data_IF_620583831891
#
_entry.id   IF_620583831891
#
_cell.length_a   1.000
_cell.length_b   1.000
_cell.length_c   1.000
_cell.angle_alpha   90.00
_cell.angle_beta   90.00
_cell.angle_gamma   90.00
#
_symmetry.space_group_name_H-M   'P 1'
#
loop_
_entity.id
_entity.type
_entity.pdbx_description
1 polymer ?
#
# COMPACT_ATOMS: atom_id res chain seq x y z
N UNK A 1 12.89 1.76 1.26
CA UNK A 1 12.70 1.69 -0.26
C UNK A 1 12.16 1.61 -0.82
N UNK A 2 11.79 2.63 -1.64
CA UNK A 2 11.28 3.32 -2.63
C UNK A 2 10.80 2.53 -4.25
N UNK A 3 9.46 2.86 -4.51
CA UNK A 3 8.75 1.85 -5.65
C UNK A 3 8.26 2.63 -6.40
N UNK A 4 8.40 3.15 -7.49
CA UNK A 4 7.63 3.72 -8.58
C UNK A 4 7.72 3.19 -9.97
N UNK A 5 6.16 3.65 -10.76
CA UNK A 5 5.91 3.38 -12.40
C UNK A 5 6.13 4.58 -13.08
N UNK A 6 6.60 4.35 -14.01
CA UNK A 6 6.89 5.53 -14.75
C UNK A 6 6.26 5.07 -16.35
N UNK A 7 5.97 6.38 -16.82
CA UNK A 7 5.49 5.62 -18.27
C UNK A 7 6.04 7.16 -18.86
N UNK A 8 7.10 6.55 -19.62
CA UNK A 8 8.24 7.18 -20.23
C UNK A 8 8.80 8.14 -19.29
N UNK A 9 9.36 9.06 -19.58
CA UNK A 9 9.45 9.90 -18.03
C UNK A 9 8.49 10.17 -16.88
N UNK A 10 7.65 10.35 -17.12
CA UNK A 10 6.62 10.84 -16.11
C UNK A 10 6.09 9.74 -14.71
N UNK A 11 6.29 10.20 -13.73
CA UNK A 11 5.51 9.41 -12.49
C UNK A 11 4.43 9.19 -12.64
N UNK A 12 4.20 7.76 -12.68
CA UNK A 12 2.43 7.32 -13.08
C UNK A 12 1.99 6.93 -11.33
N UNK A 13 2.77 6.19 -10.85
CA UNK A 13 2.51 5.36 -9.36
C UNK A 13 4.01 5.53 -8.56
N UNK A 14 3.30 5.48 -7.22
CA UNK A 14 4.64 5.31 -6.06
C UNK A 14 4.28 4.77 -4.84
N UNK A 15 4.96 4.00 -4.00
CA UNK A 15 5.20 3.54 -2.76
C UNK A 15 5.96 4.10 -1.91
N UNK A 16 6.44 3.74 -0.86
CA UNK A 16 7.33 3.80 0.08
C UNK A 16 7.13 2.33 0.90
N UNK A 17 8.35 1.40 0.95
CA UNK A 17 8.19 0.14 1.65
C UNK A 17 9.41 0.55 2.36
N UNK A 18 9.19 -0.03 3.73
CA UNK A 18 9.93 0.15 5.15
C UNK A 18 9.63 -1.34 6.16
N UNK A 19 11.25 -1.99 5.88
CA UNK A 19 11.06 -3.32 6.82
C UNK A 19 10.75 -2.38 8.17
N UNK A 20 10.59 -3.09 9.17
CA UNK A 20 10.06 -3.11 10.46
C UNK A 20 10.72 -4.47 11.49
N UNK A 21 10.67 -4.42 12.79
CA UNK A 21 10.46 -5.42 13.55
C UNK A 21 9.19 -6.84 13.44
N UNK A 22 8.21 -6.39 13.49
CA UNK A 22 6.81 -7.01 13.29
C UNK A 22 6.54 -7.14 11.76
N UNK A 23 7.46 -6.52 10.86
CA UNK A 23 6.94 -7.01 9.30
C UNK A 23 7.14 -6.08 8.85
N UNK A 24 6.41 -5.62 6.85
CA UNK A 24 7.00 -4.43 6.33
C UNK A 24 6.18 -3.99 6.08
N UNK A 25 6.36 -2.16 6.11
CA UNK A 25 4.83 -1.67 6.14
C UNK A 25 4.91 -0.90 4.95
N UNK A 26 4.10 -0.56 4.30
CA UNK A 26 3.45 0.23 3.18
C UNK A 26 3.28 1.30 3.51
N UNK A 27 3.65 2.57 2.69
CA UNK A 27 2.98 3.62 2.56
C UNK A 27 3.18 4.74 1.77
N UNK A 28 2.87 6.28 1.81
CA UNK A 28 2.34 6.97 1.11
C UNK A 28 1.99 6.03 -1.01
N UNK A 29 0.98 5.72 -0.90
CA UNK A 29 0.48 4.72 -1.86
C UNK A 29 0.16 6.00 -2.98
N UNK A 30 0.51 6.22 -4.19
CA UNK A 30 0.30 7.54 -4.83
C UNK A 30 -0.02 7.06 -6.27
N UNK A 31 -1.46 7.05 -6.74
CA UNK A 31 -1.55 6.94 -8.18
C UNK A 31 -1.98 8.62 -8.89
N UNK A 32 -0.80 9.15 -10.02
CA UNK A 32 -1.17 10.35 -10.56
C UNK A 32 -2.47 10.57 -11.16
N UNK A 33 -2.99 11.95 -11.37
CA UNK A 33 -4.47 11.76 -11.45
C UNK A 33 -4.46 11.62 -13.03
N UNK A 34 -3.48 11.89 -13.66
CA UNK A 34 -3.79 11.43 -15.43
C UNK A 34 -3.76 9.60 -15.08
N UNK A 35 -3.38 9.21 -14.36
CA UNK A 35 -3.05 7.51 -14.18
C UNK A 35 -3.84 7.09 -13.57
N UNK A 36 -5.42 7.66 -12.78
CA UNK A 36 -6.43 6.99 -12.20
C UNK A 36 -7.24 6.45 -13.27
N UNK A 37 -8.12 5.06 -12.02
CA UNK A 37 -8.61 4.57 -13.18
C UNK A 37 -8.23 2.96 -13.67
N UNK A 38 -6.88 3.60 -14.30
CA UNK A 38 -6.41 2.30 -15.11
C UNK A 38 -5.85 1.09 -14.17
N UNK A 39 -5.96 1.27 -13.33
CA UNK A 39 -5.49 -0.47 -12.03
C UNK A 39 -3.93 -0.03 -11.67
N UNK A 40 -3.52 1.23 -12.21
CA UNK A 40 -1.88 1.02 -11.61
C UNK A 40 -1.86 1.10 -9.90
N UNK A 41 -2.46 1.54 -9.28
CA UNK A 41 -2.50 0.90 -7.65
C UNK A 41 -2.91 -0.99 -7.63
N UNK A 42 -3.42 -1.23 -8.06
CA UNK A 42 -3.52 -2.61 -8.02
C UNK A 42 -2.10 -3.35 -8.12
N UNK A 43 -1.36 -2.94 -9.58
CA UNK A 43 -0.14 -2.98 -9.82
C UNK A 43 1.09 -2.73 -8.87
N UNK A 44 0.78 -1.52 -8.75
CA UNK A 44 2.09 -1.38 -7.80
C UNK A 44 2.06 -2.25 -6.68
N UNK A 45 0.55 -2.08 -5.77
CA UNK A 45 0.73 -2.97 -4.54
C UNK A 45 1.04 -4.18 -4.60
N UNK A 46 0.44 -5.32 -5.76
CA UNK A 46 1.19 -6.53 -6.39
C UNK A 46 2.79 -6.44 -6.13
N UNK A 47 2.91 -5.48 -6.95
CA UNK A 47 4.78 -6.13 -7.16
C UNK A 47 5.50 -5.45 -5.71
N UNK A 48 4.67 -4.49 -5.11
CA UNK A 48 5.60 -4.36 -3.75
C UNK A 48 5.43 -5.33 -2.63
N UNK A 49 4.20 -6.47 -2.65
CA UNK A 49 3.73 -7.66 -2.17
C UNK A 49 4.68 -9.02 -2.69
N UNK A 50 5.15 -8.50 -4.04
CA UNK A 50 6.05 -9.63 -4.12
C UNK A 50 7.86 -9.39 -3.34
N UNK A 51 7.96 -7.83 -3.95
CA UNK A 51 9.18 -7.42 -3.36
C UNK A 51 9.40 -7.70 -1.85
N UNK A 52 8.09 -7.51 -0.87
CA UNK A 52 7.77 -8.02 0.48
C UNK A 52 8.55 -9.34 0.75
N UNK A 53 7.52 -10.26 0.05
CA UNK A 53 8.20 -11.49 -0.08
C UNK A 53 9.59 -11.72 -0.16
N UNK A 54 10.00 -11.49 -1.24
CA UNK A 54 11.33 -11.54 -2.00
C UNK A 54 12.09 -11.51 -1.43
N UNK A 55 12.44 -9.93 -0.46
CA UNK A 55 13.52 -9.36 0.40
C UNK A 55 13.86 -9.73 1.79
N UNK A 56 12.76 -9.59 2.05
CA UNK A 56 12.50 -10.08 4.13
C UNK A 56 11.23 -11.01 3.86
N UNK A 57 10.93 -11.81 2.96
CA UNK A 57 10.25 -13.25 3.64
C UNK A 57 8.87 -12.95 4.49
N UNK A 58 8.62 -11.33 4.79
CA UNK A 58 8.16 -11.02 5.46
C UNK A 58 6.38 -11.76 5.96
N UNK A 59 6.39 -12.46 6.55
CA UNK A 59 4.82 -12.93 6.61
C UNK A 59 3.85 -11.48 6.68
N UNK A 60 4.28 -10.72 7.45
CA UNK A 60 2.99 -9.33 7.57
C UNK A 60 3.50 -8.24 6.92
N UNK A 61 2.74 -7.72 5.69
CA UNK A 61 2.28 -6.67 5.64
C UNK A 61 1.59 -5.39 6.35
N UNK A 62 1.79 -4.51 6.66
CA UNK A 62 1.05 -3.87 6.92
C UNK A 62 0.93 -2.28 5.94
N UNK A 63 -0.34 -1.86 6.01
CA UNK A 63 -0.93 -0.33 5.73
C UNK A 63 -1.51 0.33 6.59
N UNK A 64 -1.13 1.62 6.76
CA UNK A 64 -1.87 2.67 6.88
C UNK A 64 -3.51 3.41 6.04
N UNK A 65 -4.10 2.62 6.01
CA UNK A 65 -5.19 2.93 4.32
C UNK A 65 -6.46 4.53 5.30
N UNK A 66 -6.29 5.49 4.35
CA UNK A 66 -7.54 5.94 4.72
C UNK A 66 -8.77 5.05 4.39
N UNK A 67 -9.69 5.40 5.10
CA UNK A 67 -10.90 4.97 5.61
C UNK A 67 -12.11 4.62 4.08
N UNK A 68 -11.74 5.25 3.41
CA UNK A 68 -12.54 5.18 2.44
C UNK A 68 -11.75 4.40 0.99
N UNK A 69 -10.42 3.69 1.38
CA UNK A 69 -10.02 3.05 0.46
C UNK A 69 -9.76 1.51 1.43
N UNK A 70 -10.99 1.20 2.48
CA UNK A 70 -10.69 -0.11 2.72
C UNK A 70 -10.91 -1.24 1.91
N UNK A 71 -12.04 -1.04 0.90
CA UNK A 71 -12.91 -1.86 0.27
C UNK A 71 -11.40 -2.18 -0.92
N UNK A 72 -10.86 -1.13 -1.36
CA UNK A 72 -9.42 -1.18 -2.41
C UNK A 72 -8.43 -2.37 -2.06
N UNK A 73 -8.12 -1.93 -0.34
CA UNK A 73 -6.94 -2.56 0.20
C UNK A 73 -7.75 -3.97 0.61
N UNK A 74 -8.76 -4.83 1.21
CA UNK A 74 -9.76 -5.62 0.67
C UNK A 74 -9.91 -6.39 0.07
N UNK A 75 -9.53 -5.43 -1.12
CA UNK A 75 -9.31 -6.46 -2.45
C UNK A 75 -8.27 -6.66 -2.84
N UNK A 76 -7.06 -6.44 -2.08
CA UNK A 76 -5.46 -7.36 -2.13
C UNK A 76 -5.46 -8.12 -1.04
N UNK A 77 -6.13 -8.44 -0.53
CA UNK A 77 -5.91 -9.45 0.52
C UNK A 77 -5.94 -8.72 1.86
N UNK A 78 -5.52 -7.47 2.16
CA UNK A 78 -5.40 -7.00 3.64
C UNK A 78 -7.05 -6.93 4.18
N UNK A 79 -6.58 -6.89 6.23
CA UNK A 79 -7.72 -7.09 6.73
C UNK A 79 -7.75 -6.19 7.94
N UNK A 80 -8.57 -4.83 8.50
CA UNK A 80 -8.56 -3.91 9.26
C UNK A 80 -8.40 -4.56 10.55
N UNK A 81 -6.96 -3.97 11.51
CA UNK A 81 -6.75 -4.36 12.43
C UNK A 81 -6.84 -3.27 13.67
N UNK A 82 -7.28 -1.91 13.14
CA UNK A 82 -8.04 -1.11 14.36
C UNK A 82 -9.39 -0.70 13.71
N UNK A 83 -10.07 -0.14 15.28
CA UNK A 83 -11.03 1.15 14.88
C UNK A 83 -10.49 2.19 13.61
N UNK A 84 -11.39 2.43 13.00
CA UNK A 84 -11.26 4.08 12.20
C UNK A 84 -10.66 5.29 13.03
N UNK A 85 -9.86 5.94 13.13
CA UNK A 85 -9.43 6.96 13.64
C UNK A 85 -9.00 7.66 12.66
N UNK A 86 -8.83 9.18 13.36
CA UNK A 86 -8.62 10.46 12.81
C UNK A 86 -7.05 10.43 12.60
N UNK A 87 -6.14 10.61 11.31
CA UNK A 87 -5.46 11.34 11.40
C UNK A 87 -4.64 13.22 10.53
N UNK A 88 -4.51 13.74 11.05
CA UNK A 88 -4.53 14.81 10.47
C UNK A 88 -6.12 15.46 10.07
N UNK A 89 -6.81 14.89 10.86
CA UNK A 89 -8.66 15.30 10.59
C UNK A 89 -9.01 14.49 9.64
N UNK A 90 -8.48 13.05 8.75
CA UNK A 90 -8.79 12.38 7.80
C UNK A 90 -9.28 10.76 8.72
N UNK A 91 -10.06 10.48 8.57
CA UNK A 91 -10.49 9.29 8.63
C UNK A 91 -9.30 8.04 8.21
N UNK A 92 -8.77 7.18 8.83
CA UNK A 92 -8.00 6.10 8.92
C UNK A 92 -8.24 4.80 9.46
N UNK A 93 -7.46 4.00 9.13
CA UNK A 93 -7.30 2.60 10.38
C UNK A 93 -6.41 1.87 9.40
N UNK A 94 -5.79 0.93 10.23
CA UNK A 94 -4.46 0.18 9.86
C UNK A 94 -5.47 -1.01 9.08
N UNK A 95 -4.21 -1.80 8.54
CA UNK A 95 -4.37 -3.09 8.23
C UNK A 95 -3.47 -3.93 7.47
N UNK A 96 -3.28 -4.89 7.76
CA UNK A 96 -2.18 -6.10 7.97
C UNK A 96 -2.53 -7.53 6.89
N UNK A 97 -1.87 -7.54 5.35
CA UNK A 97 -2.27 -8.57 5.23
C UNK A 97 -0.92 -9.47 5.49
N UNK A 98 -1.44 -10.88 6.49
CA UNK A 98 -1.02 -11.70 6.76
C UNK A 98 -0.85 -12.89 5.80
N UNK A 99 0.13 -14.12 6.32
CA UNK A 99 -0.71 -15.27 5.91
C UNK A 99 -1.50 -15.98 6.64
#
# INVERSE_FOLDING_TARGET
>A
MHLFAKNSAKLTAYCRIIPEQDGVHIGRVLVTEEARGTGFAKKLMAQALTICQQQWQSENVYVQAQAYLQDFYQSLGFKPISEVYLEDGIPHLDMVKGE
#
